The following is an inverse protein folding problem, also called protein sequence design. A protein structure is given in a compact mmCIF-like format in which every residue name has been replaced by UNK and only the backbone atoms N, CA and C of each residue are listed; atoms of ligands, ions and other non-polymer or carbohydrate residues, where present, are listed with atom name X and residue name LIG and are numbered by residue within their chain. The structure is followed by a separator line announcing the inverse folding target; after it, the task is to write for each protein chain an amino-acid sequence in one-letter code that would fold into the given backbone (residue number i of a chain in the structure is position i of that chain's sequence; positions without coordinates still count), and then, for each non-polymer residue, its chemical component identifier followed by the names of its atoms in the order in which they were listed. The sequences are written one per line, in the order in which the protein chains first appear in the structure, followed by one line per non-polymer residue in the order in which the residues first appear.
data_IF_003638613303
#
_entry.id   IF_003638613303
#
_cell.length_a   1.000
_cell.length_b   1.000
_cell.length_c   1.000
_cell.angle_alpha   90.00
_cell.angle_beta   90.00
_cell.angle_gamma   90.00
#
_symmetry.space_group_name_H-M   'P 1'
#
loop_
_entity.id
_entity.type
_entity.pdbx_description
1 polymer ?
#
# COMPACT_ATOMS: atom_id res chain seq x y z
N UNK A 1 10.81 1.11 3.79
CA UNK A 1 11.14 2.74 4.45
C UNK A 1 11.13 3.42 3.31
N UNK A 2 12.42 3.07 2.38
CA UNK A 2 13.09 3.43 1.36
C UNK A 2 11.61 4.23 0.11
N UNK A 3 11.07 3.58 -0.26
CA UNK A 3 9.84 3.57 -0.35
C UNK A 3 8.80 4.93 0.33
N UNK A 4 9.02 4.67 1.52
CA UNK A 4 7.72 5.99 2.04
C UNK A 4 8.48 7.00 1.96
N UNK A 5 10.01 7.33 1.92
CA UNK A 5 10.86 8.26 1.65
C UNK A 5 10.11 9.23 0.33
N UNK A 6 10.81 8.18 -1.03
CA UNK A 6 10.46 8.63 -2.05
C UNK A 6 9.30 8.81 -2.13
N UNK A 7 8.25 8.38 -1.50
CA UNK A 7 6.67 8.88 -2.23
C UNK A 7 6.57 10.10 -1.21
N UNK A 8 6.87 9.99 -0.28
CA UNK A 8 6.54 11.48 0.22
C UNK A 8 7.59 12.34 0.02
N UNK A 9 8.73 12.57 -1.11
CA UNK A 9 9.67 13.06 -1.49
C UNK A 9 10.50 13.81 -0.23
N UNK A 10 10.37 13.02 0.24
CA UNK A 10 11.82 13.62 1.70
C UNK A 10 13.22 14.09 1.12
N UNK A 11 13.23 14.94 1.10
CA UNK A 11 14.51 15.36 1.34
C UNK A 11 16.01 15.30 1.79
N UNK A 12 15.80 14.55 2.93
CA UNK A 12 16.33 14.28 3.87
C UNK A 12 16.88 12.61 3.62
N UNK A 13 18.29 12.09 3.98
CA UNK A 13 18.68 10.64 3.73
C UNK A 13 17.99 9.84 4.84
N UNK A 14 17.41 8.46 4.88
CA UNK A 14 17.33 7.67 5.77
C UNK A 14 17.41 7.98 6.80
N UNK A 15 18.84 8.28 7.33
CA UNK A 15 19.48 8.23 8.56
C UNK A 15 19.35 9.24 9.17
N UNK A 16 18.87 10.54 8.55
CA UNK A 16 18.54 11.74 9.14
C UNK A 16 17.07 12.03 9.36
N UNK A 17 16.47 11.56 8.39
CA UNK A 17 14.83 11.43 8.54
C UNK A 17 14.70 10.39 10.19
N UNK A 18 15.10 9.45 10.32
CA UNK A 18 15.43 8.31 11.43
C UNK A 18 15.43 9.15 12.51
N UNK A 19 16.91 9.75 12.90
CA UNK A 19 17.54 10.87 13.61
C UNK A 19 16.42 12.23 14.23
N UNK A 20 14.75 12.48 13.09
CA UNK A 20 14.14 12.93 14.14
C UNK A 20 12.38 12.46 14.46
N UNK A 21 12.02 12.19 15.55
CA UNK A 21 11.28 11.51 16.24
C UNK A 21 9.79 11.75 15.63
N UNK A 22 9.55 12.55 15.06
CA UNK A 22 8.27 12.87 15.02
C UNK A 22 8.28 12.52 13.59
N UNK A 23 9.39 12.50 12.62
CA UNK A 23 9.60 12.14 11.21
C UNK A 23 9.84 10.86 10.84
N UNK A 24 10.42 9.98 11.78
CA UNK A 24 10.71 8.70 11.88
C UNK A 24 9.20 7.70 12.26
N UNK A 25 8.55 8.57 13.40
CA UNK A 25 7.08 8.30 13.03
C UNK A 25 6.17 8.30 11.82
N UNK A 26 6.28 9.15 11.41
CA UNK A 26 5.48 9.88 10.32
C UNK A 26 5.74 8.73 8.46
N UNK A 27 6.81 8.43 8.92
CA UNK A 27 7.80 7.66 8.12
C UNK A 27 7.16 6.25 7.99
N UNK A 28 7.92 5.57 9.46
CA UNK A 28 6.95 4.22 9.86
C UNK A 28 5.46 4.09 9.66
N UNK A 29 4.50 5.34 9.84
CA UNK A 29 3.39 5.38 9.77
C UNK A 29 2.92 5.10 7.91
N UNK A 30 3.64 5.68 7.06
CA UNK A 30 3.48 5.95 5.60
C UNK A 30 4.49 4.44 4.85
N UNK A 31 5.05 3.74 5.68
CA UNK A 31 6.15 2.56 5.35
C UNK A 31 4.86 1.62 5.47
N UNK A 32 3.74 1.70 6.34
CA UNK A 32 2.33 0.44 7.02
C UNK A 32 1.91 0.97 6.17
N UNK A 33 1.41 1.72 5.57
CA UNK A 33 0.44 2.53 4.72
C UNK A 33 0.52 1.56 3.37
N UNK A 34 1.83 1.85 2.95
CA UNK A 34 2.35 1.58 1.81
C UNK A 34 2.06 0.03 1.60
N UNK A 35 2.30 -0.75 2.65
CA UNK A 35 2.42 -2.08 2.52
C UNK A 35 1.34 -2.69 2.48
N UNK A 36 0.08 -2.38 3.64
CA UNK A 36 -0.66 -2.94 3.49
C UNK A 36 -1.84 -2.71 2.20
N UNK A 37 -1.51 -1.01 1.96
CA UNK A 37 -2.57 -0.82 0.23
C UNK A 37 -1.65 -2.03 -0.93
N UNK A 38 -0.08 -2.19 -0.90
CA UNK A 38 0.26 -3.39 -1.51
C UNK A 38 -0.01 -4.98 -1.22
N UNK A 39 -0.61 -5.20 0.12
CA UNK A 39 -0.79 -6.49 0.91
C UNK A 39 -1.82 -6.61 0.42
N UNK A 40 -3.33 -6.00 0.40
CA UNK A 40 -4.46 -5.92 0.16
C UNK A 40 -4.84 -6.54 -1.05
N UNK A 41 -5.44 -7.71 -1.11
CA UNK A 41 -5.70 -8.67 -2.02
C UNK A 41 -6.49 -7.68 -2.93
N UNK A 42 -6.82 -8.19 -4.50
CA UNK A 42 -7.75 -7.53 -5.28
C UNK A 42 -9.03 -7.57 -5.07
N UNK A 43 -9.33 -8.68 -3.87
CA UNK A 43 -10.85 -8.75 -2.97
C UNK A 43 -11.59 -6.98 -2.93
N UNK A 44 -10.55 -5.81 -2.64
CA UNK A 44 -11.70 -4.74 -2.98
C UNK A 44 -11.70 -4.20 -3.74
N UNK A 45 -11.60 -4.64 -5.40
CA UNK A 45 -11.71 -4.15 -5.97
C UNK A 45 -13.01 -5.50 -6.64
N UNK A 46 -13.04 -6.56 -6.48
CA UNK A 46 -13.96 -7.38 -6.55
C UNK A 46 -15.11 -7.33 -5.54
N UNK A 47 -15.09 -6.35 -4.55
CA UNK A 47 -16.55 -6.20 -3.46
C UNK A 47 -16.98 -5.37 -4.56
N UNK A 48 -16.64 -4.70 -5.69
CA UNK A 48 -17.66 -3.77 -6.24
C UNK A 48 -18.12 -4.67 -7.71
N UNK A 49 -18.04 -5.95 -7.83
CA UNK A 49 -18.81 -6.57 -8.52
C UNK A 49 -19.79 -7.47 -7.87
N UNK A 50 -19.89 -7.39 -6.26
CA UNK A 50 -20.80 -7.90 -5.78
C UNK A 50 -21.94 -7.57 -5.71
N UNK A 51 -22.78 -8.13 -7.04
CA UNK A 51 -24.33 -7.10 -7.21
C UNK A 51 -24.82 -7.47 -8.51
N UNK A 52 -23.51 -7.57 -9.74
CA UNK A 52 -24.18 -8.28 -10.78
C UNK A 52 -23.14 -9.34 -11.28
N UNK A 53 -23.67 -10.63 -11.19
CA UNK A 53 -23.61 -11.50 -11.55
C UNK A 53 -22.06 -12.15 -11.65
N UNK A 54 -22.04 -13.41 -10.91
CA UNK A 54 -20.98 -14.30 -11.01
C UNK A 54 -19.07 -14.00 -11.25
N UNK A 55 -19.09 -13.58 -10.17
CA UNK A 55 -17.17 -13.39 -9.79
C UNK A 55 -16.56 -14.57 -9.90
N UNK A 56 -17.24 -15.81 -9.61
CA UNK A 56 -16.88 -17.39 -10.25
C UNK A 56 -16.60 -17.69 -11.94
N UNK A 57 -17.26 -16.93 -12.66
CA UNK A 57 -16.94 -17.60 -13.90
C UNK A 57 -16.10 -16.83 -14.33
N UNK A 58 -15.63 -15.58 -13.78
CA UNK A 58 -14.61 -14.45 -14.64
C UNK A 58 -12.98 -15.61 -14.12
N UNK A 59 -13.14 -16.00 -13.32
CA UNK A 59 -11.91 -16.65 -12.58
C UNK A 59 -11.69 -18.33 -13.30
N UNK A 60 -12.72 -18.53 -13.78
CA UNK A 60 -12.66 -20.10 -14.28
C UNK A 60 -12.21 -20.05 -15.87
N UNK A 61 -11.94 -18.95 -16.27
CA UNK A 61 -11.84 -18.64 -17.76
C UNK A 61 -10.20 -18.42 -18.03
N UNK A 62 -9.32 -17.82 -17.39
CA UNK A 62 -8.13 -17.46 -17.32
C UNK A 62 -7.23 -18.76 -17.22
N UNK A 63 -6.95 -19.41 -18.04
CA UNK A 63 -6.49 -20.68 -18.09
C UNK A 63 -5.98 -20.67 -19.78
#
# INVERSE_FOLDING_TARGET
MLLALRETRCVYDLETAMSIPALAIALTNTAEALARRRAAPIKEQLKRYVGRADWRSIAANDD
#
